data_IF_005185137313
#
_entry.id   IF_005185137313
#
_cell.length_a   1.000
_cell.length_b   1.000
_cell.length_c   1.000
_cell.angle_alpha   90.00
_cell.angle_beta   90.00
_cell.angle_gamma   90.00
#
_symmetry.space_group_name_H-M   'P 1'
#
loop_
_entity.id
_entity.type
_entity.pdbx_description
1 polymer ?
#
# COMPACT_ATOMS: atom_id res chain seq x y z
N UNK A 1 46.81 -3.98 33.35
CA UNK A 1 45.58 -3.63 32.52
C UNK A 1 44.40 -4.57 33.03
N UNK A 2 43.47 -4.02 33.40
CA UNK A 2 42.91 -4.56 34.03
C UNK A 2 41.59 -5.00 33.50
N UNK A 3 41.34 -6.55 33.06
CA UNK A 3 39.70 -6.51 32.57
C UNK A 3 38.98 -6.71 33.74
N UNK A 4 37.64 -6.05 33.40
CA UNK A 4 36.75 -6.00 34.12
C UNK A 4 35.85 -7.33 33.48
N UNK A 5 35.90 -8.06 34.98
CA UNK A 5 34.75 -9.12 34.06
C UNK A 5 33.36 -9.05 34.99
N UNK A 6 32.30 -8.31 33.50
CA UNK A 6 31.08 -8.77 33.49
C UNK A 6 30.41 -9.92 34.24
N UNK A 7 30.44 -10.05 35.19
CA UNK A 7 29.78 -11.21 36.52
C UNK A 7 28.13 -11.16 35.64
N UNK A 8 28.06 -11.94 34.85
CA UNK A 8 26.83 -12.72 34.63
C UNK A 8 26.15 -13.33 35.67
N UNK A 9 24.92 -12.32 36.14
CA UNK A 9 24.45 -13.01 37.70
C UNK A 9 23.28 -13.78 37.16
N UNK A 10 22.61 -15.12 37.62
CA UNK A 10 22.39 -16.00 37.67
C UNK A 10 20.42 -15.48 37.10
N UNK A 11 19.83 -15.50 35.98
CA UNK A 11 18.70 -14.72 36.25
C UNK A 11 17.82 -16.00 36.41
N UNK A 12 17.00 -15.08 37.71
CA UNK A 12 15.67 -15.49 38.37
C UNK A 12 14.49 -16.20 37.46
N UNK A 13 13.90 -17.26 37.70
CA UNK A 13 13.22 -17.88 36.63
C UNK A 13 11.60 -16.53 36.45
N UNK A 14 11.43 -16.13 37.44
CA UNK A 14 10.58 -14.90 37.39
C UNK A 14 11.04 -13.92 35.77
N UNK A 15 12.25 -13.67 36.02
CA UNK A 15 13.01 -12.60 35.09
C UNK A 15 12.70 -12.99 34.05
N UNK A 16 13.08 -14.32 33.99
CA UNK A 16 13.03 -15.33 32.93
C UNK A 16 11.73 -15.25 31.84
N UNK A 17 10.53 -15.29 32.82
CA UNK A 17 9.08 -15.16 32.77
C UNK A 17 8.85 -13.82 31.56
N UNK A 18 8.93 -12.47 32.74
CA UNK A 18 8.99 -11.02 32.14
C UNK A 18 9.66 -10.46 31.25
N UNK A 19 10.97 -11.32 30.84
CA UNK A 19 11.26 -10.65 29.84
C UNK A 19 10.81 -11.74 28.39
N UNK A 20 10.44 -12.63 28.18
CA UNK A 20 10.24 -13.63 27.80
C UNK A 20 8.48 -12.78 27.07
N UNK A 21 7.79 -12.56 28.11
CA UNK A 21 6.53 -11.69 28.05
C UNK A 21 6.50 -10.09 27.47
N UNK A 22 7.73 -9.88 27.75
CA UNK A 22 7.97 -8.33 27.19
C UNK A 22 8.05 -8.53 25.61
N UNK A 23 9.48 -9.67 25.16
CA UNK A 23 9.46 -9.70 23.94
C UNK A 23 8.25 -10.15 23.22
N UNK A 24 7.50 -11.38 23.97
CA UNK A 24 6.49 -11.59 22.74
C UNK A 24 5.76 -10.08 22.56
N UNK A 25 5.12 -9.23 23.60
CA UNK A 25 4.21 -8.43 22.92
C UNK A 25 5.41 -7.33 22.61
N UNK A 26 6.34 -7.20 21.97
CA UNK A 26 7.17 -6.46 21.44
C UNK A 26 7.25 -7.18 19.81
N UNK A 27 7.62 -8.00 20.41
CA UNK A 27 7.37 -9.28 18.50
C UNK A 27 5.91 -8.71 17.66
N UNK A 28 4.56 -9.37 18.80
CA UNK A 28 3.08 -8.88 18.04
C UNK A 28 3.38 -7.27 17.66
N UNK A 29 3.79 -6.04 18.39
CA UNK A 29 3.13 -4.81 18.17
C UNK A 29 4.16 -4.62 16.77
N UNK A 30 5.32 -5.33 16.64
CA UNK A 30 6.13 -4.92 15.89
C UNK A 30 5.60 -5.91 14.11
N UNK A 31 4.60 -6.91 14.67
CA UNK A 31 3.97 -7.41 13.40
C UNK A 31 2.58 -6.88 12.78
N UNK A 32 2.13 -6.16 13.72
CA UNK A 32 0.91 -5.09 13.77
C UNK A 32 1.51 -4.23 13.31
N UNK A 33 2.18 -3.21 13.48
CA UNK A 33 3.18 -2.13 13.09
C UNK A 33 3.06 -2.37 11.37
N UNK A 34 3.95 -3.56 11.31
CA UNK A 34 4.18 -4.08 9.70
C UNK A 34 2.71 -4.31 9.15
N UNK A 35 1.98 -4.93 9.22
CA UNK A 35 0.38 -5.06 8.72
C UNK A 35 0.24 -3.99 8.75
N UNK A 36 -0.44 -2.93 9.24
CA UNK A 36 -0.53 -1.29 9.04
C UNK A 36 0.23 -0.53 7.71
N UNK A 37 1.60 -1.30 7.80
CA UNK A 37 2.45 -0.14 6.76
C UNK A 37 2.02 -1.15 5.38
N UNK A 38 1.92 -2.33 5.48
CA UNK A 38 1.43 -2.91 4.50
C UNK A 38 0.45 -2.97 3.84
N UNK A 39 -0.48 -2.61 3.98
CA UNK A 39 -2.24 -2.53 4.21
C UNK A 39 -1.85 -0.90 3.60
N UNK A 40 -1.18 -0.21 4.33
CA UNK A 40 -1.30 1.56 3.75
C UNK A 40 -0.37 1.45 2.39
N UNK A 41 0.93 0.67 2.62
CA UNK A 41 1.44 0.83 0.86
C UNK A 41 0.53 0.09 0.27
N UNK A 42 -0.42 -0.90 0.28
CA UNK A 42 -1.13 -1.78 -0.60
C UNK A 42 -1.87 -0.83 -1.04
N UNK A 43 -2.41 0.10 0.01
CA UNK A 43 -4.03 1.38 -0.14
C UNK A 43 -3.29 2.56 -1.50
N UNK A 44 -2.09 2.64 -0.77
CA UNK A 44 -1.60 3.98 -1.84
C UNK A 44 -0.97 3.26 -3.30
N UNK A 45 -0.74 2.07 -3.41
CA UNK A 45 -0.55 1.51 -4.84
C UNK A 45 -2.09 1.39 -5.34
N UNK A 46 -2.86 1.33 -4.81
CA UNK A 46 -4.55 0.28 -5.54
C UNK A 46 -4.80 2.60 -6.03
N UNK A 47 -4.08 3.05 -5.01
CA UNK A 47 -4.81 4.93 -4.89
C UNK A 47 -4.28 5.26 -6.01
N UNK A 48 -2.68 5.15 -6.53
CA UNK A 48 -2.05 5.69 -7.33
C UNK A 48 -2.72 4.76 -8.76
N UNK A 49 -2.85 3.87 -8.92
CA UNK A 49 -3.81 2.74 -10.18
C UNK A 49 -4.69 3.25 -10.48
N UNK A 50 -5.90 3.38 -9.29
CA UNK A 50 -6.72 4.02 -9.98
C UNK A 50 -7.11 5.57 -10.43
N UNK A 51 -6.44 6.45 -9.23
CA UNK A 51 -5.71 7.93 -9.99
C UNK A 51 -5.19 7.74 -11.82
N UNK A 52 -4.54 7.09 -11.67
CA UNK A 52 -3.34 6.58 -13.14
C UNK A 52 -4.60 6.87 -14.21
N UNK A 53 -5.37 5.51 -13.68
CA UNK A 53 -6.44 5.33 -15.00
C UNK A 53 -7.50 6.35 -14.99
N UNK A 54 -7.89 7.30 -13.85
CA UNK A 54 -8.67 8.39 -14.66
C UNK A 54 -8.25 9.34 -15.05
N UNK A 55 -6.62 9.76 -14.83
CA UNK A 55 -6.00 10.51 -15.29
C UNK A 55 -6.00 9.74 -17.08
N UNK A 56 -5.56 9.26 -17.14
CA UNK A 56 -5.47 8.69 -18.22
C UNK A 56 -6.35 8.80 -19.85
N UNK A 57 -8.17 8.29 -18.76
CA UNK A 57 -8.92 8.04 -19.21
C UNK A 57 -9.39 10.05 -19.68
N UNK A 58 -9.44 10.89 -18.63
CA UNK A 58 -10.21 12.29 -18.89
C UNK A 58 -9.07 12.95 -19.60
N UNK A 59 -7.52 13.05 -19.67
CA UNK A 59 -6.63 13.82 -19.61
C UNK A 59 -6.04 13.50 -21.28
N UNK A 60 -5.86 12.09 -21.62
CA UNK A 60 -5.26 11.35 -22.42
C UNK A 60 -4.02 11.99 -22.24
N UNK A 61 -3.01 11.32 -21.29
CA UNK A 61 -1.83 12.25 -20.86
C UNK A 61 -0.66 11.35 -21.87
N UNK A 62 0.41 12.04 -22.02
CA UNK A 62 1.66 12.03 -23.35
C UNK A 62 2.27 10.57 -22.55
N UNK A 63 2.86 10.18 -23.01
CA UNK A 63 3.79 8.61 -22.26
C UNK A 63 4.92 9.43 -21.27
N UNK A 64 5.58 10.14 -21.57
CA UNK A 64 6.49 11.13 -21.15
C UNK A 64 6.06 11.77 -19.19
N UNK A 65 4.67 12.41 -19.77
CA UNK A 65 4.02 12.47 -18.75
C UNK A 65 3.71 11.58 -17.70
N UNK A 66 3.36 9.89 -17.94
CA UNK A 66 3.10 8.68 -17.54
C UNK A 66 4.66 8.53 -16.64
N UNK A 67 5.96 8.88 -17.08
CA UNK A 67 6.70 8.17 -16.64
C UNK A 67 7.29 9.03 -15.29
N UNK A 68 6.57 10.41 -15.38
CA UNK A 68 6.93 11.36 -13.94
C UNK A 68 5.98 10.67 -13.36
N UNK A 69 4.91 10.35 -13.06
CA UNK A 69 4.16 9.85 -12.51
C UNK A 69 4.32 8.48 -12.00
N UNK A 70 5.08 7.86 -12.05
CA UNK A 70 5.68 6.75 -12.73
C UNK A 70 6.45 6.67 -11.30
N UNK A 71 7.93 7.96 -11.67
CA UNK A 71 9.15 8.02 -11.21
C UNK A 71 8.54 8.48 -9.73
N UNK A 72 7.93 9.34 -9.69
CA UNK A 72 7.03 10.08 -8.51
C UNK A 72 6.71 8.80 -7.20
N UNK A 73 6.06 8.09 -8.26
CA UNK A 73 5.32 7.11 -7.26
C UNK A 73 6.50 6.37 -6.96
N UNK A 74 7.42 5.58 -7.35
CA UNK A 74 8.58 4.95 -7.08
C UNK A 74 9.63 5.33 -6.27
N UNK A 75 9.78 6.88 -5.95
CA UNK A 75 10.51 7.49 -4.36
C UNK A 75 9.14 7.62 -3.41
N UNK A 76 8.15 8.27 -3.87
CA UNK A 76 7.31 7.81 -2.62
C UNK A 76 7.08 6.87 -2.06
N UNK A 77 6.85 5.80 -3.02
CA UNK A 77 6.87 4.10 -1.97
C UNK A 77 7.97 4.29 -1.66
N UNK A 78 9.28 4.21 -2.05
CA UNK A 78 10.33 3.63 -1.59
C UNK A 78 10.91 4.75 -0.14
N UNK A 79 10.26 5.84 -0.06
CA UNK A 79 10.19 6.89 1.03
C UNK A 79 9.10 6.31 1.99
N UNK A 80 8.19 5.96 1.77
CA UNK A 80 6.76 5.00 2.63
C UNK A 80 7.43 4.05 3.60
N UNK A 81 8.18 3.05 2.23
CA UNK A 81 8.28 1.81 3.03
C UNK A 81 10.09 1.95 3.40
N UNK A 82 10.28 3.15 3.61
CA UNK A 82 11.81 3.41 4.58
C UNK A 82 11.00 3.70 5.82
N UNK A 83 10.07 4.90 5.45
CA UNK A 83 9.70 5.23 7.07
C UNK A 83 8.85 4.38 7.88
N UNK A 84 8.28 3.16 7.45
CA UNK A 84 7.16 2.08 7.72
C UNK A 84 7.93 1.21 8.24
N UNK A 85 9.18 0.60 7.48
CA UNK A 85 9.64 -0.63 7.97
C UNK A 85 11.39 -0.23 8.33
N UNK A 86 12.00 0.13 7.58
CA UNK A 86 13.32 0.39 7.74
C UNK A 86 14.15 1.38 9.35
N UNK A 87 12.89 2.69 9.40
CA UNK A 87 12.87 3.21 10.26
C UNK A 87 12.75 2.76 11.73
N UNK A 88 11.76 2.03 11.85
CA UNK A 88 11.51 1.07 12.93
C UNK A 88 12.31 -0.23 13.49
N UNK A 89 12.98 -0.71 12.13
CA UNK A 89 13.98 -1.53 12.83
C UNK A 89 15.22 -1.23 13.31
N UNK A 90 15.60 -0.08 12.46
CA UNK A 90 17.14 0.89 12.76
C UNK A 90 17.03 1.59 14.25
N UNK A 91 15.76 1.70 14.55
CA UNK A 91 15.65 2.12 16.07
C UNK A 91 15.41 1.59 16.72
N UNK A 92 16.97 1.07 17.74
CA UNK A 92 17.16 0.21 19.09
C UNK A 92 15.72 0.94 19.92
N UNK A 93 14.86 -0.10 20.38
CA UNK A 93 14.03 0.21 21.16
C UNK A 93 14.17 0.50 22.58
N UNK A 94 14.22 1.82 22.61
CA UNK A 94 14.58 1.63 24.32
C UNK A 94 13.53 0.71 25.45
N UNK A 95 14.14 0.05 26.36
CA UNK A 95 13.28 -0.58 27.22
C UNK A 95 12.37 0.37 28.08
N UNK A 96 12.68 1.25 28.13
CA UNK A 96 11.58 2.43 29.23
C UNK A 96 10.11 2.76 28.11
N UNK A 97 10.40 2.77 26.92
CA UNK A 97 9.55 2.77 26.18
C UNK A 97 8.62 1.95 26.16
N UNK A 98 8.81 0.81 26.44
CA UNK A 98 8.36 -0.69 26.23
C UNK A 98 7.07 -0.78 27.40
N UNK A 99 8.26 -0.25 28.76
CA UNK A 99 7.95 -0.51 30.36
C UNK A 99 6.48 0.75 30.17
N UNK A 100 6.74 1.93 30.01
CA UNK A 100 5.51 2.66 29.35
C UNK A 100 4.14 2.49 29.06
N UNK A 101 4.24 1.64 27.42
CA UNK A 101 3.51 1.32 26.93
C UNK A 101 2.27 -0.08 27.70
N UNK A 102 3.35 -0.66 28.36
CA UNK A 102 2.49 -1.82 29.27
C UNK A 102 1.77 -1.19 30.60
N UNK A 103 2.64 -0.37 31.39
CA UNK A 103 1.32 0.71 31.94
C UNK A 103 0.59 1.36 31.37
N UNK A 104 0.18 2.36 30.20
CA UNK A 104 -0.74 2.71 29.86
C UNK A 104 -1.95 1.66 29.61
N UNK A 105 -1.55 0.82 29.43
CA UNK A 105 -2.80 -0.14 29.05
C UNK A 105 -2.94 -0.97 30.33
N UNK A 106 -2.65 -1.09 31.56
CA UNK A 106 -2.36 -1.71 32.71
C UNK A 106 -3.75 -0.96 33.20
N UNK A 107 -4.02 0.21 33.16
CA UNK A 107 -4.94 1.37 33.52
C UNK A 107 -4.19 2.68 34.36
N UNK A 108 -5.08 2.96 35.34
CA UNK A 108 -4.58 4.66 35.39
C UNK A 108 -4.01 4.28 36.97
N UNK A 109 -3.04 4.53 37.43
CA UNK A 109 -2.14 4.53 38.72
C UNK A 109 -1.14 3.33 38.84
N UNK A 110 -0.67 2.51 37.66
CA UNK A 110 0.02 1.36 37.70
C UNK A 110 1.79 1.64 37.08
N UNK A 111 2.65 1.75 38.44
CA UNK A 111 3.78 2.08 37.86
C UNK A 111 5.03 1.59 37.93
N UNK A 112 4.71 0.32 38.15
CA UNK A 112 5.51 -1.11 38.43
C UNK A 112 6.15 -1.50 37.79
N UNK A 113 6.28 -1.37 36.08
CA UNK A 113 6.96 -1.94 35.29
C UNK A 113 8.18 -1.44 34.84
N UNK A 114 8.36 0.40 34.87
CA UNK A 114 8.79 1.35 34.94
C UNK A 114 9.61 0.92 36.35
N UNK A 115 9.19 1.23 37.22
CA UNK A 115 9.63 0.97 38.16
C UNK A 115 10.63 -0.09 38.81
N UNK A 116 10.48 -1.05 38.78
CA UNK A 116 10.95 -2.78 38.39
C UNK A 116 12.09 -2.52 37.64
N UNK A 117 11.75 -1.76 36.17
CA UNK A 117 13.30 -1.52 35.35
C UNK A 117 14.25 -0.75 35.83
N UNK A 118 13.89 0.39 36.53
CA UNK A 118 14.52 1.14 37.24
C UNK A 118 15.58 0.61 38.39
N UNK A 119 14.81 -0.86 39.08
CA UNK A 119 15.08 -0.89 40.63
C UNK A 119 16.06 -2.13 40.05
N UNK A 120 16.24 -3.09 38.62
CA UNK A 120 16.88 -4.14 38.68
C UNK A 120 17.92 -3.71 38.30
N UNK A 121 18.98 -2.53 38.41
CA UNK A 121 20.32 -2.30 38.06
C UNK A 121 20.18 -2.18 40.18
N UNK A 122 19.76 -2.15 40.45
CA UNK A 122 19.95 -1.75 41.99
C UNK A 122 20.17 -3.01 43.10
N UNK A 123 21.12 -3.12 43.75
CA UNK A 123 21.28 -3.45 44.84
C UNK A 123 20.22 -3.87 46.23
N UNK A 124 18.95 -4.54 45.64
CA UNK A 124 17.99 -4.26 46.46
C UNK A 124 17.72 -5.63 47.42
N UNK A 125 17.60 -5.49 48.57
CA UNK A 125 17.80 -6.63 49.41
C UNK A 125 16.40 -7.79 49.11
N UNK A 126 17.11 -9.15 48.98
CA UNK A 126 15.82 -10.02 48.70
C UNK A 126 14.91 -10.48 48.55
N UNK A 127 14.35 -10.06 49.71
CA UNK A 127 12.60 -9.96 50.20
C UNK A 127 11.90 -9.22 49.69
N UNK A 128 12.55 -8.34 49.39
CA UNK A 128 11.69 -6.89 48.61
C UNK A 128 12.14 -7.03 47.31
N UNK A 129 13.10 -7.56 47.01
CA UNK A 129 12.96 -8.26 45.57
C UNK A 129 12.05 -8.97 45.01
N UNK A 130 11.84 -10.17 45.61
CA UNK A 130 11.31 -11.08 45.01
C UNK A 130 9.77 -10.92 45.50
N UNK A 131 9.06 -9.99 46.40
CA UNK A 131 8.02 -9.55 46.71
C UNK A 131 7.53 -8.74 45.23
N UNK A 132 8.21 -7.87 45.27
CA UNK A 132 8.18 -6.68 43.85
C UNK A 132 8.00 -7.98 42.73
N UNK A 133 8.21 -8.79 42.24
CA UNK A 133 8.97 -9.69 41.20
C UNK A 133 7.46 -10.60 41.45
N UNK A 134 6.97 -11.05 42.55
CA UNK A 134 5.71 -11.76 42.32
C UNK A 134 4.33 -10.75 42.08
N UNK A 135 4.69 -9.38 42.33
CA UNK A 135 3.50 -8.30 42.37
C UNK A 135 3.74 -8.32 40.92
N UNK A 136 4.68 -7.74 40.03
CA UNK A 136 4.67 -7.32 38.46
C UNK A 136 4.39 -8.94 38.03
N UNK A 137 4.53 -10.39 37.94
CA UNK A 137 3.67 -10.98 37.90
C UNK A 137 2.22 -11.25 37.50
N UNK A 138 1.91 -11.46 38.88
CA UNK A 138 0.02 -11.40 39.09
C UNK A 138 -0.18 -9.94 38.47
N UNK A 139 0.20 -9.01 38.14
CA UNK A 139 -0.56 -7.93 37.29
C UNK A 139 -0.21 -8.41 35.74
N UNK A 140 1.12 -8.61 35.56
CA UNK A 140 0.91 -9.40 33.93
C UNK A 140 0.66 -9.94 33.64
N UNK A 141 -0.34 -11.22 34.67
CA UNK A 141 -1.35 -11.96 34.41
C UNK A 141 -2.82 -11.62 34.29
N UNK A 142 -3.13 -10.65 35.22
CA UNK A 142 -4.17 -9.97 35.07
C UNK A 142 -4.35 -8.98 33.79
N UNK A 143 -3.63 -8.56 33.27
CA UNK A 143 -3.35 -7.59 32.03
C UNK A 143 -3.65 -8.36 31.00
N UNK A 144 -4.37 -8.03 30.45
CA UNK A 144 -4.90 -9.27 29.43
C UNK A 144 -4.23 -8.54 27.89
N UNK A 145 -3.43 -9.28 27.23
CA UNK A 145 -2.25 -8.01 26.12
C UNK A 145 -3.51 -8.49 24.51
N UNK A 146 -4.47 -8.98 25.02
CA UNK A 146 -5.35 -8.79 23.46
C UNK A 146 -6.29 -7.34 23.70
N UNK A 147 -6.31 -6.53 24.62
CA UNK A 147 -6.96 -5.40 24.97
C UNK A 147 -6.34 -4.16 24.93
N UNK A 148 -4.56 -4.35 25.24
CA UNK A 148 -3.85 -3.43 25.05
C UNK A 148 -3.23 -2.94 23.59
N UNK A 149 -3.37 -3.14 22.81
CA UNK A 149 -3.18 -3.14 21.02
C UNK A 149 -4.26 -2.40 20.72
N UNK A 150 -3.63 -1.38 20.01
CA UNK A 150 -5.03 -0.32 18.97
C UNK A 150 -4.81 -0.80 18.15
N UNK A 151 -5.13 -1.72 17.56
CA UNK A 151 -5.37 -1.75 16.16
C UNK A 151 -6.03 -1.06 15.12
N UNK A 152 -6.46 -0.33 15.66
CA UNK A 152 -7.04 1.26 15.22
C UNK A 152 -6.01 1.42 13.48
N UNK A 153 -5.11 1.55 13.67
CA UNK A 153 -4.44 2.03 12.81
C UNK A 153 -4.06 0.68 11.81
N UNK A 154 -4.16 -0.55 11.67
CA UNK A 154 -4.12 -1.64 10.75
C UNK A 154 -5.22 -1.76 10.61
N UNK A 155 -6.47 -1.05 11.34
CA UNK A 155 -7.87 -1.60 10.84
C UNK A 155 -8.29 -0.18 9.77
N UNK A 156 -7.85 0.89 10.27
CA UNK A 156 -7.99 2.06 9.14
C UNK A 156 -7.50 1.65 7.76
N UNK A 157 -6.16 1.54 8.05
CA UNK A 157 -5.31 0.81 6.48
C UNK A 157 -5.74 -0.57 5.77
N UNK A 158 -6.00 -1.13 6.50
CA UNK A 158 -7.22 -2.36 6.01
C UNK A 158 -8.38 -1.74 5.09
N UNK A 159 -9.08 -1.19 5.95
CA UNK A 159 -10.33 -0.23 5.48
C UNK A 159 -9.87 0.45 4.29
N UNK A 160 -8.82 1.34 4.18
CA UNK A 160 -8.66 2.00 3.11
C UNK A 160 -8.10 1.32 2.26
N UNK A 161 -7.33 0.31 2.13
CA UNK A 161 -7.12 -0.54 1.38
C UNK A 161 -8.26 -1.51 0.45
N UNK A 162 -8.95 -2.31 1.31
CA UNK A 162 -10.60 -2.56 1.26
C UNK A 162 -11.20 -2.12 0.08
N UNK A 163 -11.67 -0.52 0.29
CA UNK A 163 -11.69 0.36 -0.32
C UNK A 163 -11.33 1.02 -1.60
N UNK A 164 -9.95 1.06 -1.28
CA UNK A 164 -9.24 1.07 -2.61
C UNK A 164 -9.41 0.23 -4.03
N UNK A 165 -9.74 -0.96 -3.18
CA UNK A 165 -9.63 -1.97 -3.74
C UNK A 165 -10.80 -2.10 -4.46
N UNK A 166 -12.05 -1.83 -3.93
CA UNK A 166 -13.42 -1.67 -4.12
C UNK A 166 -13.30 -0.55 -5.04
N UNK A 167 -12.99 0.26 -5.18
CA UNK A 167 -12.88 1.48 -6.35
C UNK A 167 -12.36 0.81 -7.55
N UNK A 168 -10.86 0.21 -7.66
CA UNK A 168 -10.17 -0.86 -8.90
C UNK A 168 -10.71 -1.54 -9.18
N UNK A 169 -11.87 -2.71 -8.46
CA UNK A 169 -12.53 -3.56 -9.24
C UNK A 169 -13.77 -2.74 -9.65
N UNK A 170 -14.70 -1.91 -9.41
CA UNK A 170 -15.64 -1.11 -10.14
C UNK A 170 -14.86 -0.44 -11.36
N UNK A 171 -14.12 0.20 -11.59
CA UNK A 171 -13.26 0.73 -12.79
C UNK A 171 -13.24 -0.58 -13.65
N UNK A 172 -12.50 -1.61 -13.16
CA UNK A 172 -12.36 -2.92 -14.00
C UNK A 172 -13.68 -3.88 -14.44
N UNK A 173 -14.99 -3.46 -13.61
CA UNK A 173 -16.13 -3.67 -14.46
C UNK A 173 -16.23 -2.85 -15.39
N UNK A 174 -16.55 -1.23 -15.36
CA UNK A 174 -16.76 -0.47 -16.15
C UNK A 174 -16.16 -0.23 -17.26
N UNK A 175 -14.79 -0.30 -16.96
CA UNK A 175 -13.51 -0.50 -18.42
C UNK A 175 -14.09 -2.18 -19.16
N UNK A 176 -13.95 -3.10 -18.36
CA UNK A 176 -13.89 -4.09 -18.64
C UNK A 176 -12.68 -4.81 -18.86
N UNK A 177 -12.31 -6.34 -19.06
CA UNK A 177 -11.16 -6.53 -18.96
C UNK A 177 -10.31 -6.17 -19.75
N UNK A 178 -10.54 -5.99 -21.68
CA UNK A 178 -9.09 -5.75 -22.15
C UNK A 178 -8.38 -4.40 -21.83
N UNK A 179 -9.58 -3.39 -21.87
CA UNK A 179 -9.25 -1.86 -21.80
C UNK A 179 -8.75 -1.28 -20.33
N UNK A 180 -9.30 -2.04 -19.49
CA UNK A 180 -8.55 -2.24 -18.24
C UNK A 180 -7.15 -2.61 -18.34
N UNK A 181 -7.07 -3.69 -18.46
CA UNK A 181 -5.82 -4.24 -18.38
C UNK A 181 -4.43 -3.32 -19.21
N UNK A 182 -4.79 -2.30 -20.38
CA UNK A 182 -4.14 -2.26 -20.99
C UNK A 182 -4.01 -1.02 -19.98
N UNK A 183 -4.82 -0.16 -19.79
CA UNK A 183 -4.50 1.03 -18.23
C UNK A 183 -3.87 0.87 -17.87
N UNK A 184 -4.21 -0.16 -17.00
CA UNK A 184 -2.96 -0.86 -15.58
C UNK A 184 -1.73 -0.65 -15.89
N UNK A 185 -1.43 -1.43 -17.06
CA UNK A 185 -0.09 -1.65 -17.90
C UNK A 185 1.03 -0.56 -18.15
N UNK A 186 -0.53 1.05 -18.71
CA UNK A 186 0.18 2.16 -18.91
C UNK A 186 0.55 2.77 -17.36
N UNK A 187 -0.38 2.59 -16.50
CA UNK A 187 -0.22 3.48 -15.19
C UNK A 187 1.58 3.09 -14.96
N UNK A 188 1.74 1.58 -15.04
CA UNK A 188 3.04 0.87 -14.43
C UNK A 188 4.07 0.90 -15.21
N UNK A 189 3.90 2.07 -16.23
CA UNK A 189 4.85 2.86 -17.33
C UNK A 189 5.00 1.74 -18.55
N UNK A 190 4.37 0.77 -18.66
CA UNK A 190 4.21 0.10 -19.93
C UNK A 190 3.82 0.83 -20.79
N UNK A 191 4.30 0.93 -22.33
CA UNK A 191 3.86 1.48 -24.02
C UNK A 191 3.10 0.30 -24.42
N UNK A 192 1.45 0.21 -23.84
CA UNK A 192 0.56 -0.67 -24.44
C UNK A 192 -0.72 0.05 -25.10
N UNK A 193 -0.84 -0.23 -26.48
CA UNK A 193 -2.04 0.45 -26.78
C UNK A 193 -3.12 0.17 -26.31
N UNK A 194 -4.04 1.20 -25.98
CA UNK A 194 -5.68 0.83 -25.60
C UNK A 194 -6.40 0.50 -26.60
N UNK A 195 -6.76 -0.77 -26.86
CA UNK A 195 -7.64 -1.41 -27.86
C UNK A 195 -9.35 -0.58 -27.44
N UNK A 196 -9.22 0.00 -28.98
CA UNK A 196 -10.28 0.68 -29.51
C UNK A 196 -11.44 -0.28 -28.99
N UNK A 197 -12.34 0.18 -28.42
CA UNK A 197 -13.84 -1.01 -28.60
C UNK A 197 -14.58 -0.50 -29.34
N UNK A 198 -14.46 0.23 -30.54
CA UNK A 198 -14.87 0.08 -31.65
C UNK A 198 -14.01 -0.40 -32.77
N UNK A 199 -13.86 -0.96 -33.93
CA UNK A 199 -13.33 -1.19 -34.73
C UNK A 199 -13.96 -1.10 -36.24
N UNK A 200 -13.30 -0.42 -37.12
CA UNK A 200 -13.92 0.06 -38.18
C UNK A 200 -12.78 -0.89 -39.17
N UNK A 201 -13.95 -1.52 -40.35
CA UNK A 201 -13.50 -2.18 -41.21
C UNK A 201 -14.09 -1.88 -42.76
N UNK A 202 -13.38 -1.41 -43.20
CA UNK A 202 -13.23 -0.33 -44.61
C UNK A 202 -14.17 -2.15 -45.63
N UNK A 203 -15.43 -2.09 -45.76
CA UNK A 203 -15.92 -2.93 -46.60
C UNK A 203 -16.14 -2.37 -47.78
N UNK A 204 -16.08 -1.48 -48.12
CA UNK A 204 -16.25 -0.98 -50.08
C UNK A 204 -15.64 0.80 -49.96
N UNK A 205 -14.38 0.69 -50.82
CA UNK A 205 -13.48 0.14 -51.62
C UNK A 205 -13.10 -1.19 -50.86
N UNK A 206 -13.01 -2.37 -51.33
CA UNK A 206 -12.25 -3.45 -50.51
C UNK A 206 -10.84 -3.26 -50.41
N UNK A 207 -10.47 -3.58 -49.71
CA UNK A 207 -8.66 -3.10 -49.12
C UNK A 207 -8.81 -1.71 -48.77
N UNK A 208 -9.59 -0.67 -48.75
CA UNK A 208 -9.97 0.53 -48.37
C UNK A 208 -9.39 1.53 -49.77
N UNK A 209 -8.47 0.92 -50.62
CA UNK A 209 -8.45 1.93 -52.28
C UNK A 209 -8.97 1.33 -53.16
N UNK A 210 -9.19 2.57 -54.34
CA UNK A 210 -10.34 2.10 -55.31
C UNK A 210 -9.82 3.09 -56.43
N UNK A 211 -9.92 2.19 -57.52
CA UNK A 211 -9.87 3.39 -58.58
C UNK A 211 -11.25 3.56 -59.01
N UNK A 212 -11.32 5.48 -59.57
CA UNK A 212 -12.89 5.66 -59.69
C UNK A 212 -12.81 6.27 -60.69
N UNK A 213 -13.52 6.87 -61.94
CA UNK A 213 -13.27 7.21 -62.94
C UNK A 213 -14.26 8.89 -62.48
N UNK A 214 -12.93 10.04 -63.50
CA UNK A 214 -13.60 11.22 -62.64
C UNK A 214 -15.22 11.49 -63.04
N UNK A 215 -15.73 12.15 -62.44
CA UNK A 215 -17.19 12.77 -62.03
C UNK A 215 -18.04 11.55 -61.93
N UNK A 216 -17.94 10.50 -61.58
CA UNK A 216 -18.24 9.03 -60.87
C UNK A 216 -18.66 9.18 -59.27
N UNK A 217 -19.57 9.02 -59.23
CA UNK A 217 -19.80 9.01 -57.37
C UNK A 217 -19.01 7.73 -56.81
N UNK A 218 -18.66 8.13 -55.64
CA UNK A 218 -17.65 7.02 -54.88
C UNK A 218 -18.66 6.38 -53.60
N UNK A 219 -18.90 5.17 -53.73
CA UNK A 219 -19.46 4.67 -52.03
C UNK A 219 -18.35 4.10 -51.40
N UNK A 220 -18.78 4.63 -50.38
CA UNK A 220 -17.84 4.49 -48.83
C UNK A 220 -18.46 3.86 -48.05
N UNK A 221 -18.27 2.58 -47.80
CA UNK A 221 -19.21 1.40 -46.80
C UNK A 221 -17.79 1.06 -45.75
N UNK A 222 -18.61 1.73 -44.42
CA UNK A 222 -17.23 1.07 -43.24
C UNK A 222 -18.38 0.20 -42.61
N UNK A 223 -17.75 -1.61 -41.93
CA UNK A 223 -18.57 -1.55 -40.98
C UNK A 223 -17.78 -1.71 -39.96
N UNK A 224 -18.70 -1.05 -38.39
CA UNK A 224 -18.31 -1.08 -37.60
C UNK A 224 -18.76 -2.19 -36.27
N UNK A 225 -17.92 -2.88 -35.97
CA UNK A 225 -17.85 -4.17 -34.52
C UNK A 225 -17.43 -3.52 -33.94
N UNK A 226 -18.15 -3.88 -32.77
CA UNK A 226 -18.03 -3.43 -31.18
C UNK A 226 -18.68 -2.10 -30.61
N UNK A 227 -18.12 -1.67 -29.93
CA UNK A 227 -19.44 -0.97 -29.26
C UNK A 227 -19.51 0.46 -30.21
N UNK A 228 -20.41 0.74 -30.59
CA UNK A 228 -21.35 1.56 -31.86
C UNK A 228 -20.93 3.06 -30.93
N UNK A 229 -20.59 4.27 -31.30
CA UNK A 229 -20.76 5.77 -30.80
C UNK A 229 -22.23 5.79 -31.07
N UNK A 230 -22.93 6.41 -29.69
CA UNK A 230 -24.35 7.18 -29.80
C UNK A 230 -23.97 8.15 -30.58
N UNK A 231 -23.38 8.95 -30.44
CA UNK A 231 -23.44 10.23 -31.46
C UNK A 231 -23.34 9.91 -32.97
N UNK A 232 -23.76 8.87 -33.32
CA UNK A 232 -22.83 8.60 -34.88
C UNK A 232 -21.39 8.15 -34.85
N UNK A 233 -21.15 8.43 -36.36
CA UNK A 233 -19.61 8.02 -36.86
C UNK A 233 -19.63 8.98 -38.18
N UNK A 234 -18.53 10.28 -37.81
CA UNK A 234 -18.00 11.36 -38.95
C UNK A 234 -16.92 10.47 -39.61
N UNK A 235 -17.89 10.86 -40.84
CA UNK A 235 -16.56 10.91 -41.80
C UNK A 235 -15.57 12.12 -42.28
N UNK A 236 -14.44 11.83 -41.71
CA UNK A 236 -13.43 13.14 -42.22
C UNK A 236 -12.89 12.59 -43.40
N UNK A 237 -13.35 13.53 -44.64
CA UNK A 237 -12.82 13.17 -46.05
C UNK A 237 -11.11 14.57 -46.21
N UNK A 238 -9.80 13.89 -46.24
CA UNK A 238 -9.12 15.18 -47.10
C UNK A 238 -8.90 14.64 -48.16
N UNK A 239 -8.63 15.57 -49.02
CA UNK A 239 -7.91 15.97 -50.85
C UNK A 239 -6.72 16.21 -50.40
N UNK A 240 -6.33 16.02 -52.02
CA UNK A 240 -4.70 16.75 -52.05
C UNK A 240 -5.73 18.06 -52.91
N UNK A 241 -4.94 19.17 -52.86
CA UNK A 241 -5.18 20.79 -53.21
C UNK A 241 -4.90 20.59 -55.06
N UNK A 242 -3.86 19.90 -55.13
CA UNK A 242 -3.43 19.57 -56.88
C UNK A 242 -4.81 18.90 -57.58
N UNK A 243 -5.81 18.06 -56.56
CA UNK A 243 -7.22 17.82 -57.23
C UNK A 243 -8.48 18.34 -56.67
N UNK A 244 -8.09 19.82 -57.83
CA UNK A 244 -9.89 20.48 -58.04
C UNK A 244 -10.55 20.15 -58.77
N UNK A 245 -11.78 20.14 -58.64
CA UNK A 245 -12.93 19.76 -59.13
C UNK A 245 -12.77 19.78 -61.07
#
# INVERSE_FOLDING_TARGET
MSSSNTTTKPIGKHDAFITARLERTLRRIRTLDLFAGGFGFLAGMLAFVALMIVLDVTLKLSDATRQVFALFFVVAAGFYLWLAVVRPLLREINPHYVARKLEQNAGPGRHYVVNWLDLHGQQLPGAFRAGLDRRVVHDLEAADPERAISNRNALIAAVAAGGMAVIVLSLFIVLGPGPFGARFGRALGRSVEVPARTTIEIINPPGGDGVVTIGSPVSIVVRLTGLQPRDGAVLQVRHEPSESP
#
